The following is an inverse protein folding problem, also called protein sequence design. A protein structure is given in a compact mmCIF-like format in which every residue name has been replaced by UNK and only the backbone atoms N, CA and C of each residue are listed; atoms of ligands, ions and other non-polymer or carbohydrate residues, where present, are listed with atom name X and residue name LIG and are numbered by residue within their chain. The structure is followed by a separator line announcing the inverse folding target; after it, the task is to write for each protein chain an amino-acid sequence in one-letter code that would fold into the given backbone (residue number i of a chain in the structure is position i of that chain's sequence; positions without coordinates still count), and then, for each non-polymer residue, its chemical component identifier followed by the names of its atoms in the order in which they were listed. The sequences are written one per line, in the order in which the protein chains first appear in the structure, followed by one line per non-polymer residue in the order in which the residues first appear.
data_IF_063104868544
#
_entry.id   IF_063104868544
#
_cell.length_a   1.000
_cell.length_b   1.000
_cell.length_c   1.000
_cell.angle_alpha   90.00
_cell.angle_beta   90.00
_cell.angle_gamma   90.00
#
_symmetry.space_group_name_H-M   'P 1'
#
loop_
_entity.id
_entity.type
_entity.pdbx_description
1 polymer ?
#
# COMPACT_ATOMS: atom_id res chain seq x y z
N UNK A 1 -13.82 33.53 -15.91
CA UNK A 1 -13.73 32.25 -14.63
C UNK A 1 -13.82 30.87 -15.42
N UNK A 2 -12.73 30.40 -15.15
CA UNK A 2 -12.51 28.74 -15.95
C UNK A 2 -12.77 27.89 -14.25
N UNK A 3 -14.01 27.23 -13.42
CA UNK A 3 -14.53 26.90 -12.35
C UNK A 3 -14.22 24.96 -12.87
N UNK A 4 -14.65 25.02 -14.36
CA UNK A 4 -15.02 23.97 -14.35
C UNK A 4 -13.98 22.42 -14.76
N UNK A 5 -12.37 22.75 -14.44
CA UNK A 5 -11.57 21.49 -14.75
C UNK A 5 -11.22 21.12 -13.45
N UNK A 6 -11.32 21.50 -12.01
CA UNK A 6 -10.74 21.24 -10.69
C UNK A 6 -12.37 19.79 -10.67
N UNK A 7 -13.37 20.42 -11.16
CA UNK A 7 -14.22 19.59 -10.79
C UNK A 7 -14.24 17.89 -11.79
N UNK A 8 -13.35 18.48 -12.81
CA UNK A 8 -13.09 16.89 -13.45
C UNK A 8 -11.98 16.37 -13.07
N UNK A 9 -11.41 16.70 -12.40
CA UNK A 9 -9.95 16.01 -12.01
C UNK A 9 -10.97 15.08 -10.15
N UNK A 10 -11.15 15.93 -9.77
CA UNK A 10 -11.97 15.63 -8.35
C UNK A 10 -12.58 14.06 -8.73
N UNK A 11 -13.79 13.90 -9.41
CA UNK A 11 -14.13 12.97 -9.80
C UNK A 11 -13.67 11.89 -10.58
N UNK A 12 -12.31 12.34 -11.15
CA UNK A 12 -11.60 11.34 -11.69
C UNK A 12 -10.80 10.91 -10.51
N UNK A 13 -10.43 11.53 -9.86
CA UNK A 13 -9.30 10.50 -8.63
C UNK A 13 -9.99 10.22 -7.77
N UNK A 14 -11.43 10.62 -7.35
CA UNK A 14 -12.34 9.76 -6.66
C UNK A 14 -12.84 8.78 -7.31
N UNK A 15 -13.40 8.51 -8.74
CA UNK A 15 -13.41 7.19 -9.53
C UNK A 15 -12.02 6.23 -9.48
N UNK A 16 -11.05 6.49 -9.30
CA UNK A 16 -9.75 5.98 -9.27
C UNK A 16 -9.76 5.34 -7.95
N UNK A 17 -9.89 6.06 -7.00
CA UNK A 17 -9.98 5.73 -5.46
C UNK A 17 -11.01 4.66 -5.52
N UNK A 18 -11.97 4.37 -5.63
CA UNK A 18 -13.62 3.54 -5.39
C UNK A 18 -13.02 2.24 -6.39
N UNK A 19 -12.46 2.34 -7.91
CA UNK A 19 -11.40 1.53 -8.80
C UNK A 19 -10.91 0.78 -8.06
N UNK A 20 -9.48 1.38 -7.25
CA UNK A 20 -8.97 0.61 -6.57
C UNK A 20 -9.16 0.29 -5.36
N UNK A 21 -10.05 0.44 -4.88
CA UNK A 21 -10.88 -0.66 -4.08
C UNK A 21 -11.40 -1.90 -3.78
N UNK A 22 -11.89 -1.76 -5.49
CA UNK A 22 -12.51 -2.51 -5.43
C UNK A 22 -11.94 -3.79 -6.15
N UNK A 23 -10.21 -3.00 -6.64
CA UNK A 23 -9.17 -4.26 -6.93
C UNK A 23 -8.48 -4.40 -5.62
N UNK A 24 -8.36 -3.53 -4.34
CA UNK A 24 -8.27 -4.56 -3.46
C UNK A 24 -8.81 -5.53 -2.96
N UNK A 25 -10.33 -5.09 -2.55
CA UNK A 25 -11.47 -6.36 -2.08
C UNK A 25 -11.16 -7.34 -2.93
N UNK A 26 -11.05 -7.38 -4.48
CA UNK A 26 -10.94 -8.55 -5.02
C UNK A 26 -9.89 -9.60 -4.92
N UNK A 27 -8.33 -8.61 -4.32
CA UNK A 27 -7.39 -9.20 -4.59
C UNK A 27 -7.83 -10.14 -3.14
N UNK A 28 -8.23 -9.43 -2.28
CA UNK A 28 -8.28 -9.74 -0.95
C UNK A 28 -9.04 -11.08 -1.22
N UNK A 29 -10.10 -10.81 -1.59
CA UNK A 29 -10.69 -12.64 -1.65
C UNK A 29 -10.15 -14.05 -2.43
N UNK A 30 -9.04 -13.72 -2.84
CA UNK A 30 -8.04 -15.06 -3.16
C UNK A 30 -7.60 -15.33 -1.69
N UNK A 31 -7.78 -17.08 -2.19
CA UNK A 31 -6.77 -17.87 -1.02
C UNK A 31 -5.75 -17.55 -0.98
N UNK A 32 -4.48 -17.83 0.30
CA UNK A 32 -2.88 -18.02 0.13
C UNK A 32 -2.45 -18.45 -0.81
N UNK A 33 -3.16 -19.89 -1.66
CA UNK A 33 -2.19 -20.50 -2.31
C UNK A 33 -2.35 -19.84 -3.89
N UNK A 34 -3.30 -19.27 -4.02
CA UNK A 34 -3.66 -18.59 -5.34
C UNK A 34 -3.11 -17.26 -5.23
N UNK A 35 -2.80 -16.47 -4.49
CA UNK A 35 -1.88 -15.15 -4.18
C UNK A 35 -0.76 -15.70 -3.95
N UNK A 36 0.18 -17.04 -3.88
CA UNK A 36 1.23 -17.25 -3.83
C UNK A 36 2.17 -17.13 -4.62
N UNK A 37 3.43 -16.28 -4.48
CA UNK A 37 4.38 -16.50 -5.70
C UNK A 37 5.43 -17.60 -5.23
N UNK A 38 5.36 -18.49 -4.64
CA UNK A 38 6.37 -19.62 -4.54
C UNK A 38 6.70 -20.27 -5.63
N UNK A 39 5.76 -20.69 -6.58
CA UNK A 39 5.73 -21.75 -7.77
C UNK A 39 6.60 -20.91 -8.67
N UNK A 40 6.97 -19.50 -8.78
CA UNK A 40 7.44 -18.71 -9.85
C UNK A 40 8.54 -18.10 -9.10
N UNK A 41 8.93 -18.03 -7.52
CA UNK A 41 10.43 -17.98 -7.24
C UNK A 41 11.14 -19.06 -7.43
N UNK A 42 10.15 -20.49 -7.07
CA UNK A 42 11.35 -21.67 -7.33
C UNK A 42 11.66 -21.64 -8.76
N UNK A 43 10.74 -21.36 -9.77
CA UNK A 43 11.12 -21.74 -11.14
C UNK A 43 12.45 -20.82 -11.36
N UNK A 44 12.29 -19.32 -11.23
CA UNK A 44 13.48 -18.48 -10.69
C UNK A 44 14.66 -18.87 -10.23
N UNK A 45 14.60 -19.11 -9.11
CA UNK A 45 15.49 -19.03 -7.76
C UNK A 45 16.23 -20.42 -7.89
N UNK A 46 15.95 -21.41 -7.77
CA UNK A 46 16.19 -22.55 -7.62
C UNK A 46 17.49 -22.82 -8.22
N UNK A 47 18.09 -22.10 -9.41
CA UNK A 47 19.48 -22.48 -9.45
C UNK A 47 20.56 -21.58 -8.56
N UNK A 48 19.82 -20.93 -7.89
CA UNK A 48 20.90 -19.29 -7.30
C UNK A 48 21.38 -19.80 -6.17
N UNK A 49 21.42 -21.23 -5.60
CA UNK A 49 22.62 -21.14 -4.24
C UNK A 49 22.17 -20.69 -3.33
N UNK A 50 20.60 -19.77 -3.47
CA UNK A 50 20.47 -19.06 -2.15
C UNK A 50 21.07 -18.88 -0.82
N UNK A 51 20.66 -20.38 -0.17
CA UNK A 51 21.27 -20.81 1.02
C UNK A 51 22.21 -20.38 1.56
N UNK A 52 23.62 -20.49 0.57
CA UNK A 52 25.15 -19.77 0.73
C UNK A 52 25.04 -18.26 0.92
N UNK A 53 24.42 -17.87 0.42
CA UNK A 53 24.41 -16.27 0.58
C UNK A 53 23.90 -15.25 1.18
N UNK A 54 22.25 -16.19 1.90
CA UNK A 54 21.46 -15.33 2.68
C UNK A 54 22.01 -15.12 3.93
N UNK A 55 21.96 -14.02 4.58
CA UNK A 55 22.05 -13.41 5.66
C UNK A 55 21.15 -14.53 6.90
N UNK A 56 21.90 -14.92 7.72
CA UNK A 56 20.95 -16.44 8.85
C UNK A 56 20.42 -15.57 9.89
N UNK A 57 19.44 -14.60 9.48
CA UNK A 57 18.25 -13.77 10.06
C UNK A 57 16.96 -14.88 10.38
N UNK A 58 16.65 -14.51 11.93
CA UNK A 58 14.97 -15.29 11.79
C UNK A 58 14.63 -14.62 12.35
N UNK A 59 13.48 -14.45 12.53
CA UNK A 59 12.33 -13.58 13.50
C UNK A 59 10.61 -14.04 13.53
N UNK A 60 9.95 -13.98 14.27
CA UNK A 60 8.76 -14.23 14.16
C UNK A 60 7.59 -13.35 13.87
N UNK A 61 6.58 -13.62 13.32
CA UNK A 61 5.67 -12.87 12.98
C UNK A 61 4.47 -13.24 12.74
N UNK A 62 3.65 -12.69 13.86
CA UNK A 62 2.01 -13.31 14.11
C UNK A 62 1.98 -14.76 14.15
N UNK A 63 3.29 -15.32 15.08
CA UNK A 63 2.99 -16.80 15.21
C UNK A 63 3.36 -17.77 14.58
N UNK A 64 4.43 -17.24 12.98
CA UNK A 64 4.30 -18.04 11.66
C UNK A 64 6.21 -17.28 11.94
N UNK A 65 7.21 -18.18 11.61
CA UNK A 65 8.59 -18.53 12.19
C UNK A 65 9.03 -18.22 10.34
N UNK A 66 9.34 -17.26 10.42
CA UNK A 66 10.58 -16.67 9.27
C UNK A 66 11.58 -16.63 9.29
N UNK A 67 12.37 -17.54 8.29
CA UNK A 67 13.64 -18.19 8.77
C UNK A 67 14.05 -18.44 7.36
N UNK A 68 15.95 -17.78 7.61
CA UNK A 68 16.80 -17.82 6.55
C UNK A 68 16.75 -19.86 5.99
N UNK A 69 16.11 -20.23 6.35
CA UNK A 69 16.31 -21.94 5.96
C UNK A 69 15.41 -22.46 4.96
N UNK A 70 14.37 -21.17 4.53
CA UNK A 70 13.61 -20.97 3.53
C UNK A 70 13.57 -19.72 2.46
N UNK A 71 14.81 -19.29 2.22
CA UNK A 71 15.13 -18.10 1.60
C UNK A 71 14.12 -17.71 0.80
N UNK A 72 12.80 -18.70 -0.13
CA UNK A 72 12.08 -18.26 -0.76
C UNK A 72 10.58 -18.07 -0.51
N UNK A 73 10.56 -18.59 1.06
CA UNK A 73 9.16 -17.84 1.72
C UNK A 73 9.80 -16.55 2.39
N UNK A 74 10.78 -15.95 2.68
CA UNK A 74 11.66 -15.12 2.62
C UNK A 74 11.01 -14.23 1.88
N UNK A 75 11.77 -14.22 0.58
CA UNK A 75 11.61 -13.33 0.11
C UNK A 75 10.07 -13.38 -0.76
N UNK A 76 9.52 -14.28 -0.97
CA UNK A 76 7.84 -14.25 -0.86
C UNK A 76 6.88 -13.07 0.10
N UNK A 77 7.16 -13.81 1.30
CA UNK A 77 6.96 -12.45 2.88
C UNK A 77 7.14 -10.95 2.27
N UNK A 78 8.53 -10.92 1.87
CA UNK A 78 8.76 -9.36 1.78
C UNK A 78 7.89 -8.88 0.57
N UNK A 79 7.41 -9.50 -0.43
CA UNK A 79 7.42 -9.26 -1.52
C UNK A 79 5.95 -8.89 -1.64
N UNK A 80 5.47 -10.12 -0.84
CA UNK A 80 3.67 -9.62 -0.16
C UNK A 80 3.47 -8.81 0.47
N UNK A 81 4.53 -8.38 1.89
CA UNK A 81 4.09 -7.14 2.31
C UNK A 81 4.51 -5.74 1.70
N UNK A 82 5.75 -5.61 0.42
CA UNK A 82 5.51 -4.93 -0.30
C UNK A 82 4.30 -4.50 -1.03
N UNK A 83 3.82 -5.21 -1.45
CA UNK A 83 2.89 -4.80 -2.61
C UNK A 83 1.74 -4.75 -1.61
N UNK A 84 1.01 -4.97 -0.17
CA UNK A 84 0.36 -4.23 0.22
C UNK A 84 0.45 -2.47 0.69
N UNK A 85 1.69 -2.56 1.32
CA UNK A 85 2.58 -1.52 1.84
C UNK A 85 2.32 -0.60 0.58
N UNK A 86 2.57 -1.32 -1.13
CA UNK A 86 2.26 -0.42 -2.24
C UNK A 86 0.75 -0.08 -2.69
N UNK A 87 -0.11 -0.77 -2.45
CA UNK A 87 -1.77 -0.81 -2.67
C UNK A 87 -2.08 0.62 -1.47
N UNK A 88 -2.24 0.16 -0.05
CA UNK A 88 -2.38 1.24 0.40
C UNK A 88 -2.13 2.74 0.68
N UNK A 89 -0.60 2.72 0.22
CA UNK A 89 0.09 3.80 -0.78
C UNK A 89 -1.23 4.76 -1.67
N UNK A 90 -1.02 3.67 -2.35
CA UNK A 90 -2.04 4.54 -3.74
C UNK A 90 -2.73 4.66 -3.52
N UNK A 91 -3.49 3.90 -2.87
CA UNK A 91 -5.19 4.48 -2.27
C UNK A 91 -5.24 5.90 -1.43
N UNK A 92 -3.97 5.72 -0.49
CA UNK A 92 -4.47 6.86 0.43
C UNK A 92 -3.33 8.29 -0.49
N UNK A 93 -2.81 8.03 -1.43
CA UNK A 93 -2.47 8.95 -2.25
C UNK A 93 -4.03 9.66 -3.51
N UNK A 94 -4.82 8.53 -3.69
CA UNK A 94 -5.95 8.79 -4.86
C UNK A 94 -6.78 9.21 -3.98
N UNK A 95 -7.25 9.04 -2.81
CA UNK A 95 -8.11 9.86 -1.90
C UNK A 95 -7.34 11.34 -1.24
N UNK A 96 -5.91 11.53 -1.18
CA UNK A 96 -5.30 12.65 -1.00
C UNK A 96 -5.69 14.03 -1.97
N UNK A 97 -5.32 13.07 -3.10
CA UNK A 97 -5.55 13.67 -4.42
C UNK A 97 -6.80 14.46 -4.88
N UNK A 98 -7.73 13.38 -4.43
CA UNK A 98 -9.11 13.93 -4.43
C UNK A 98 -9.68 14.75 -4.40
N UNK A 99 -9.21 15.01 -2.31
CA UNK A 99 -9.43 16.31 -1.75
C UNK A 99 -8.51 16.92 -1.62
N UNK A 100 -7.69 17.20 -2.08
CA UNK A 100 -6.82 18.79 -2.63
C UNK A 100 -7.77 19.18 -3.99
N UNK A 101 -8.18 18.24 -4.31
CA UNK A 101 -8.98 19.11 -5.78
C UNK A 101 -9.97 19.65 -5.41
N UNK A 102 -10.88 19.69 -4.17
CA UNK A 102 -11.93 20.09 -3.72
C UNK A 102 -11.94 21.29 -3.26
N UNK A 103 -10.09 21.98 -3.03
CA UNK A 103 -9.72 23.35 -2.39
C UNK A 103 -9.89 22.60 -0.90
N UNK A 104 -10.05 21.45 -0.35
CA UNK A 104 -10.22 21.13 1.11
C UNK A 104 -8.45 21.46 1.92
N UNK A 105 -8.32 22.32 3.36
CA UNK A 105 -7.34 22.67 3.72
C UNK A 105 -6.42 20.94 3.65
N UNK A 106 -4.99 20.90 3.17
CA UNK A 106 -3.97 20.22 3.17
C UNK A 106 -3.90 19.13 4.27
N UNK A 107 -3.93 20.14 5.81
CA UNK A 107 -4.21 18.86 6.82
C UNK A 107 -5.51 18.26 6.82
N UNK A 108 -6.81 18.94 6.56
CA UNK A 108 -7.54 17.54 6.55
C UNK A 108 -7.96 16.87 5.80
N UNK A 109 -7.69 17.19 4.22
CA UNK A 109 -7.60 16.52 2.99
C UNK A 109 -6.39 15.15 3.34
N UNK A 110 -5.03 15.51 4.09
CA UNK A 110 -4.18 14.21 4.58
C UNK A 110 -5.26 13.57 6.00
N UNK A 111 -5.28 14.06 6.46
CA UNK A 111 -6.13 13.20 8.04
C UNK A 111 -6.88 12.65 7.30
N UNK A 112 -8.10 12.74 6.57
CA UNK A 112 -9.21 11.96 6.09
C UNK A 112 -8.60 10.83 5.18
N UNK A 113 -7.76 11.08 4.03
CA UNK A 113 -7.20 10.24 3.19
C UNK A 113 -6.81 9.14 4.07
N UNK A 114 -5.90 9.33 5.16
CA UNK A 114 -5.19 8.25 6.03
C UNK A 114 -5.85 7.91 6.70
N UNK A 115 -7.30 8.34 7.46
CA UNK A 115 -8.26 7.68 7.94
C UNK A 115 -8.91 6.71 7.23
N UNK A 116 -9.12 6.93 6.17
CA UNK A 116 -10.12 6.09 5.20
C UNK A 116 -9.61 4.84 4.60
N UNK A 117 -8.23 5.29 4.38
CA UNK A 117 -7.00 4.02 3.89
C UNK A 117 -6.65 3.13 5.02
N UNK A 118 -6.35 3.42 6.23
CA UNK A 118 -6.22 2.46 7.47
C UNK A 118 -7.53 1.98 7.54
N UNK A 119 -8.56 2.36 7.89
CA UNK A 119 -10.08 1.73 8.38
C UNK A 119 -10.16 0.96 6.98
N UNK A 120 -10.24 1.19 5.80
CA UNK A 120 -9.73 0.20 4.75
C UNK A 120 -9.08 -1.05 4.81
N UNK A 121 -7.44 -0.60 5.21
CA UNK A 121 -6.53 -2.14 5.39
C UNK A 121 -7.38 -2.80 6.93
N UNK A 122 -7.79 -2.23 7.75
CA UNK A 122 -8.68 -3.08 8.47
C UNK A 122 -9.68 -3.62 7.92
N UNK A 123 -10.84 -3.38 7.22
CA UNK A 123 -12.02 -4.32 6.81
C UNK A 123 -11.09 -5.00 5.94
N UNK A 124 -9.79 -4.60 5.40
CA UNK A 124 -9.42 -6.01 4.55
C UNK A 124 -9.15 -6.90 4.91
N UNK A 125 -8.58 -6.78 6.19
CA UNK A 125 -7.70 -8.11 7.20
C UNK A 125 -8.94 -8.49 7.80
N UNK A 126 -10.07 -7.95 8.54
CA UNK A 126 -11.26 -8.23 8.77
C UNK A 126 -11.90 -9.41 7.63
N UNK A 127 -11.93 -9.17 6.15
CA UNK A 127 -12.54 -9.52 5.32
C UNK A 127 -11.69 -10.90 5.34
N UNK A 128 -10.19 -10.78 5.44
CA UNK A 128 -9.67 -11.98 4.76
C UNK A 128 -9.98 -13.52 5.98
N UNK A 129 -10.78 -12.77 6.98
CA UNK A 129 -10.91 -13.71 7.71
C UNK A 129 -11.56 -14.55 7.88
N UNK A 130 -12.19 -13.97 6.87
CA UNK A 130 -13.58 -15.10 6.36
C UNK A 130 -13.45 -16.03 5.06
N UNK A 131 -11.83 -15.77 4.81
CA UNK A 131 -11.92 -16.80 3.46
C UNK A 131 -10.96 -18.26 3.87
N UNK A 132 -11.27 -19.11 3.72
CA UNK A 132 -10.60 -20.16 3.84
C UNK A 132 -9.30 -20.24 3.63
N UNK A 133 -8.35 -21.43 4.08
CA UNK A 133 -6.57 -20.82 4.24
C UNK A 133 -6.03 -19.95 4.26
N UNK A 134 -6.58 -18.33 4.11
CA UNK A 134 -6.59 -17.54 5.27
C UNK A 134 -6.50 -17.08 6.80
N UNK A 135 -5.39 -16.38 7.07
CA UNK A 135 -5.32 -16.15 8.02
C UNK A 135 -5.37 -14.19 8.01
N UNK A 136 -6.22 -13.59 8.61
CA UNK A 136 -5.89 -12.07 9.14
C UNK A 136 -4.78 -11.67 10.35
N UNK A 137 -3.76 -11.14 9.99
CA UNK A 137 -3.19 -10.59 10.47
C UNK A 137 -3.46 -8.95 11.60
N UNK A 138 -3.47 -8.84 12.40
CA UNK A 138 -3.64 -7.42 12.92
C UNK A 138 -2.51 -6.82 12.76
N UNK A 139 -0.97 -7.34 12.43
CA UNK A 139 0.11 -6.54 12.13
C UNK A 139 0.28 -5.86 10.78
N UNK A 140 -0.46 -6.64 9.85
CA UNK A 140 -0.46 -6.60 8.37
C UNK A 140 -1.32 -4.59 8.65
N UNK A 141 -2.31 -4.47 9.19
CA UNK A 141 -2.77 -3.13 9.30
C UNK A 141 -2.01 -2.60 9.86
N UNK A 142 -0.95 -2.62 10.35
CA UNK A 142 -0.28 -1.90 10.77
C UNK A 142 1.23 -1.42 9.71
N UNK A 143 1.58 -2.16 9.15
CA UNK A 143 2.42 -2.43 7.97
C UNK A 143 1.47 -1.71 6.91
N UNK A 144 0.28 -1.68 6.49
CA UNK A 144 -0.43 -1.14 5.40
C UNK A 144 -0.31 0.42 5.90
N UNK A 145 -0.06 0.58 7.59
CA UNK A 145 -0.10 2.04 7.56
C UNK A 145 1.10 2.62 7.07
N UNK A 146 2.46 1.69 6.90
CA UNK A 146 3.53 2.38 6.22
C UNK A 146 3.15 2.91 5.05
N UNK A 147 2.36 2.14 4.14
CA UNK A 147 2.05 2.82 2.67
C UNK A 147 1.45 4.02 3.06
N UNK A 148 0.49 4.07 3.93
CA UNK A 148 -0.17 5.27 4.29
C UNK A 148 0.92 6.81 4.57
N UNK A 149 1.57 6.59 4.76
CA UNK A 149 2.33 7.22 5.81
C UNK A 149 3.21 7.95 4.69
N UNK A 150 4.00 6.60 3.63
CA UNK A 150 4.32 6.91 2.25
C UNK A 150 3.71 8.04 1.43
N UNK A 151 2.50 7.69 1.32
CA UNK A 151 1.64 8.68 0.62
C UNK A 151 1.48 9.94 1.06
N UNK A 152 1.36 9.84 2.24
CA UNK A 152 1.43 11.49 3.07
C UNK A 152 2.37 12.34 2.52
N UNK A 153 3.98 11.11 2.92
CA UNK A 153 4.87 12.29 2.83
C UNK A 153 5.41 12.70 1.20
N UNK A 154 4.95 11.66 0.55
CA UNK A 154 5.30 12.25 -0.85
C UNK A 154 3.97 13.09 -1.09
N UNK A 155 3.21 13.46 -0.86
CA UNK A 155 2.19 14.70 -0.80
C UNK A 155 2.96 15.89 -0.44
N UNK A 156 3.57 16.15 0.69
CA UNK A 156 3.74 17.10 1.38
C UNK A 156 5.17 17.22 0.57
N UNK A 157 6.27 16.35 0.37
CA UNK A 157 7.13 16.78 -0.38
C UNK A 157 7.08 17.67 -1.60
N UNK A 158 5.86 17.03 -2.41
CA UNK A 158 5.21 17.83 -3.43
C UNK A 158 4.94 19.13 -3.87
N UNK A 159 4.34 19.70 -2.35
CA UNK A 159 4.03 20.47 -2.34
C UNK A 159 4.61 22.08 -1.76
N UNK A 160 5.58 21.14 -0.70
CA UNK A 160 6.86 21.77 -0.70
C UNK A 160 7.76 22.05 -1.78
N UNK A 161 7.90 21.42 -2.39
CA UNK A 161 9.03 21.86 -3.72
C UNK A 161 8.58 22.76 -4.71
N UNK A 162 6.54 22.54 -4.98
CA UNK A 162 5.94 23.60 -5.65
C UNK A 162 5.67 25.35 -4.62
N UNK A 163 5.48 25.15 -3.51
CA UNK A 163 6.22 26.40 -3.11
C UNK A 163 7.57 26.72 -2.69
N UNK A 164 8.28 26.26 -2.75
CA UNK A 164 9.59 26.65 -3.05
C UNK A 164 9.92 26.74 -4.56
N UNK A 165 9.31 26.43 -5.53
CA UNK A 165 9.57 26.87 -6.89
C UNK A 165 9.15 28.49 -7.24
N UNK A 166 7.70 28.34 -6.69
CA UNK A 166 7.14 29.60 -6.94
C UNK A 166 7.46 30.95 -6.47
N UNK A 167 8.15 30.78 -4.82
CA UNK A 167 8.71 31.91 -4.25
C UNK A 167 10.10 32.05 -5.25
N UNK A 168 10.76 31.28 -5.78
CA UNK A 168 11.71 32.14 -6.87
C UNK A 168 11.86 32.48 -7.66
N UNK A 169 10.65 32.00 -8.37
CA UNK A 169 10.14 32.99 -9.45
C UNK A 169 9.37 34.45 -9.02
N UNK A 170 9.29 34.25 -8.18
CA UNK A 170 8.35 35.94 -7.83
C UNK A 170 10.09 36.74 -7.43
N UNK A 171 10.97 36.41 -6.22
CA UNK A 171 12.61 36.89 -6.46
C UNK A 171 13.04 37.10 -7.63
#
# INVERSE_FOLDING_TARGET
MPQSSSKRYYYLFLIAAVLWMAFIFIKSGESYQQQSLRPLLETKLSGLQLMNKFPHWEFSYDHQKISWQDPIGVIEFFIRKAGHVSEFAILALLWSLALLEKSVKVVIALLTSSIISVLYAATDEWHQTFIVGRTGHGIDVVVDTIGVLLAVLLVLMVLWIRTRIKRRRIS
#
